data_IF_096953964504
#
_entry.id   IF_096953964504
#
_cell.length_a   1.000
_cell.length_b   1.000
_cell.length_c   1.000
_cell.angle_alpha   90.00
_cell.angle_beta   90.00
_cell.angle_gamma   90.00
#
_symmetry.space_group_name_H-M   'P 1'
#
loop_
_entity.id
_entity.type
_entity.pdbx_description
1 polymer ?
#
# COMPACT_ATOMS: atom_id res chain seq x y z
N UNK A 1 -80.73 -5.56 37.87
CA UNK A 1 -80.96 -3.92 37.26
C UNK A 1 -79.67 -3.16 37.51
N UNK A 2 -78.99 -1.93 36.52
CA UNK A 2 -78.50 -1.40 36.29
C UNK A 2 -76.75 -1.97 36.53
N UNK A 3 -75.74 -1.85 35.91
CA UNK A 3 -75.57 -1.06 34.84
C UNK A 3 -73.91 -1.51 33.90
N UNK A 4 -74.01 -2.03 32.74
CA UNK A 4 -72.67 -2.53 32.14
C UNK A 4 -72.09 -0.48 31.89
N UNK A 5 -70.92 -0.39 32.63
CA UNK A 5 -69.74 0.41 32.40
C UNK A 5 -68.23 0.00 31.14
N UNK A 6 -68.81 0.48 30.03
CA UNK A 6 -67.63 0.05 29.12
C UNK A 6 -66.72 1.12 28.97
N UNK A 7 -65.75 1.06 29.63
CA UNK A 7 -64.48 1.71 29.53
C UNK A 7 -63.44 1.39 28.16
N UNK A 8 -63.44 2.08 27.29
CA UNK A 8 -62.66 1.95 25.88
C UNK A 8 -61.08 1.99 26.52
N UNK A 9 -60.52 1.28 26.05
CA UNK A 9 -59.05 1.64 26.43
C UNK A 9 -58.47 1.85 24.93
N UNK A 10 -58.08 3.46 25.07
CA UNK A 10 -56.98 3.40 23.87
C UNK A 10 -55.58 2.93 23.62
N UNK A 11 -55.27 2.09 22.58
CA UNK A 11 -54.70 1.60 21.86
C UNK A 11 -53.01 2.50 21.95
N UNK A 12 -52.30 3.11 22.96
CA UNK A 12 -50.94 3.53 23.31
C UNK A 12 -50.39 2.77 22.19
N UNK A 13 -50.14 3.12 20.93
CA UNK A 13 -49.27 2.42 20.04
C UNK A 13 -47.59 3.51 20.45
N UNK A 14 -46.99 2.60 21.40
CA UNK A 14 -45.42 3.16 21.99
C UNK A 14 -44.32 2.68 20.41
N UNK A 15 -44.46 3.49 19.24
CA UNK A 15 -43.53 3.39 18.11
C UNK A 15 -41.89 3.72 19.34
N UNK A 16 -41.42 2.74 19.59
CA UNK A 16 -40.11 2.84 19.99
C UNK A 16 -39.05 2.83 18.88
N UNK A 17 -38.74 3.76 18.07
CA UNK A 17 -37.51 4.42 17.37
C UNK A 17 -36.75 4.06 17.79
N UNK A 18 -36.20 2.64 17.72
CA UNK A 18 -34.80 1.99 17.86
C UNK A 18 -34.18 2.26 16.92
N UNK A 19 -33.39 3.58 16.72
CA UNK A 19 -32.45 3.72 15.57
C UNK A 19 -31.24 2.73 15.22
N UNK A 20 -31.63 2.30 14.31
CA UNK A 20 -30.58 1.44 13.41
C UNK A 20 -29.11 2.43 13.15
N UNK A 21 -28.60 2.34 14.58
CA UNK A 21 -27.19 3.19 14.32
C UNK A 21 -26.31 1.54 13.50
N UNK A 22 -27.06 0.92 12.47
CA UNK A 22 -25.33 0.07 11.61
C UNK A 22 -24.10 0.70 12.16
N UNK A 23 -23.68 -0.07 12.75
CA UNK A 23 -21.97 0.23 12.90
C UNK A 23 -21.70 0.12 11.36
N UNK A 24 -21.02 0.89 10.86
CA UNK A 24 -20.31 0.52 9.93
C UNK A 24 -18.88 0.58 9.84
N UNK A 25 -19.05 -1.12 10.84
CA UNK A 25 -17.62 -1.87 10.55
C UNK A 25 -17.11 -1.86 9.31
N UNK A 26 -16.03 -1.05 9.43
CA UNK A 26 -14.62 -1.21 8.20
C UNK A 26 -14.79 -2.27 7.57
N UNK A 27 -15.14 -2.92 7.02
CA UNK A 27 -14.53 -4.53 6.83
C UNK A 27 -12.77 -4.38 6.51
N UNK A 28 -12.63 -4.45 7.79
CA UNK A 28 -10.63 -4.86 7.31
C UNK A 28 -10.71 -5.72 6.55
N UNK A 29 -9.73 -5.45 5.49
CA UNK A 29 -9.90 -6.69 4.88
C UNK A 29 -9.22 -7.95 5.24
N UNK A 30 -9.94 -9.30 5.21
CA UNK A 30 -9.04 -10.71 6.02
C UNK A 30 -7.82 -10.25 6.05
N UNK A 31 -7.15 -9.91 7.58
CA UNK A 31 -5.83 -11.04 7.06
C UNK A 31 -5.61 -11.60 5.90
N UNK A 32 -4.36 -11.80 5.05
CA UNK A 32 -3.96 -12.73 4.11
C UNK A 32 -3.42 -13.68 5.35
N UNK A 33 -4.11 -14.95 4.72
CA UNK A 33 -3.79 -16.33 5.71
C UNK A 33 -2.44 -16.75 5.40
N UNK A 34 -2.03 -17.15 6.67
CA UNK A 34 -0.34 -17.88 5.96
C UNK A 34 -0.29 -18.70 5.56
N UNK A 35 0.89 -18.64 4.74
CA UNK A 35 0.67 -19.22 3.58
C UNK A 35 0.26 -20.83 3.35
N UNK A 36 -0.76 -20.95 2.61
CA UNK A 36 -1.35 -22.51 2.07
C UNK A 36 -0.58 -23.20 1.05
N UNK A 37 0.39 -23.94 1.41
CA UNK A 37 1.22 -25.21 0.22
C UNK A 37 0.07 -25.54 -0.97
N UNK A 38 -0.93 -25.91 -0.57
CA UNK A 38 -2.06 -26.73 -1.22
C UNK A 38 -3.19 -25.45 -1.89
N UNK A 39 -2.62 -23.74 -1.65
CA UNK A 39 -3.61 -22.69 -2.06
C UNK A 39 -3.55 -22.91 -3.48
N UNK A 40 -4.95 -23.09 -4.60
CA UNK A 40 -4.81 -22.88 -6.16
C UNK A 40 -5.31 -21.26 -5.89
N UNK A 41 -5.23 -20.53 -7.05
CA UNK A 41 -5.71 -18.85 -7.70
C UNK A 41 -6.89 -19.39 -8.15
N UNK A 42 -8.08 -18.87 -7.72
CA UNK A 42 -9.56 -18.91 -8.65
C UNK A 42 -9.25 -18.65 -10.04
N UNK A 43 -10.10 -19.06 -10.70
CA UNK A 43 -10.17 -19.04 -12.33
C UNK A 43 -11.10 -18.23 -12.91
N UNK A 44 -11.03 -17.35 -14.07
CA UNK A 44 -11.88 -17.01 -14.95
C UNK A 44 -12.82 -17.88 -15.68
N UNK A 45 -14.06 -17.58 -15.88
CA UNK A 45 -14.69 -18.42 -17.02
C UNK A 45 -14.01 -19.07 -17.87
N UNK A 46 -13.20 -18.21 -18.32
CA UNK A 46 -11.78 -18.85 -19.59
C UNK A 46 -10.84 -19.69 -19.21
N UNK A 47 -10.79 -19.86 -17.69
CA UNK A 47 -9.62 -20.79 -17.31
C UNK A 47 -8.12 -20.14 -16.47
N UNK A 48 -8.11 -18.96 -17.19
CA UNK A 48 -6.94 -18.31 -16.41
C UNK A 48 -6.79 -17.96 -14.96
N UNK A 49 -6.09 -17.71 -14.60
CA UNK A 49 -5.72 -17.12 -13.07
C UNK A 49 -6.41 -15.69 -13.09
N UNK A 50 -7.64 -15.77 -11.39
CA UNK A 50 -8.09 -14.91 -11.60
C UNK A 50 -7.26 -13.71 -11.12
N UNK A 51 -7.16 -12.82 -11.21
CA UNK A 51 -6.55 -11.72 -11.23
C UNK A 51 -7.24 -10.29 -10.70
N UNK A 52 -8.61 -10.36 -11.18
CA UNK A 52 -9.22 -9.24 -10.90
C UNK A 52 -9.74 -8.97 -9.70
N UNK A 53 -9.75 -7.62 -9.24
CA UNK A 53 -10.04 -6.62 -8.07
C UNK A 53 -9.22 -5.69 -7.61
N UNK A 54 -9.37 -5.41 -6.23
CA UNK A 54 -8.04 -4.44 -5.61
C UNK A 54 -7.63 -5.36 -4.99
N UNK A 55 -5.58 -3.94 -4.91
CA UNK A 55 -4.84 -5.12 -5.02
C UNK A 55 -3.94 -3.86 -3.84
N UNK A 56 -3.18 -4.37 -3.43
CA UNK A 56 -1.86 -3.11 -2.78
C UNK A 56 -0.52 -4.26 -3.14
N UNK A 57 0.44 -3.05 -3.07
CA UNK A 57 1.68 -3.25 -3.03
C UNK A 57 2.28 -3.19 -1.98
N UNK A 58 1.56 -3.06 -0.94
CA UNK A 58 2.25 -2.63 0.75
C UNK A 58 2.94 -3.79 1.17
N UNK A 59 4.17 -3.62 1.50
CA UNK A 59 5.01 -4.72 1.85
C UNK A 59 6.08 -4.22 2.66
N UNK A 60 6.42 -5.21 4.09
CA UNK A 60 8.11 -4.72 4.83
C UNK A 60 8.84 -5.66 3.77
N UNK A 61 9.05 -5.93 2.94
CA UNK A 61 9.73 -7.01 1.91
C UNK A 61 10.61 -5.58 1.09
N UNK A 62 11.74 -5.65 1.56
CA UNK A 62 12.55 -4.47 1.05
C UNK A 62 12.89 -4.30 -0.84
N UNK A 63 12.54 -3.69 -1.60
CA UNK A 63 13.44 -3.86 -2.80
C UNK A 63 14.34 -4.05 -2.89
N UNK A 64 15.73 -3.74 -2.50
CA UNK A 64 17.50 -4.52 -2.73
C UNK A 64 17.42 -5.52 -1.28
N UNK A 65 17.98 -6.08 -1.51
CA UNK A 65 18.66 -7.18 -0.37
C UNK A 65 20.08 -6.17 0.43
N UNK A 66 19.73 -6.22 1.45
CA UNK A 66 21.02 -5.76 2.42
C UNK A 66 22.16 -6.66 1.64
N UNK A 67 23.43 -5.99 2.17
CA UNK A 67 24.64 -7.00 1.52
C UNK A 67 24.97 -7.27 2.87
N UNK A 68 25.37 -8.91 2.54
CA UNK A 68 25.48 -9.73 3.61
C UNK A 68 24.62 -10.49 4.03
N UNK A 69 23.16 -10.66 3.56
CA UNK A 69 22.06 -10.85 4.35
C UNK A 69 21.80 -11.94 3.09
N UNK A 70 21.19 -13.15 3.55
CA UNK A 70 20.53 -14.28 2.59
C UNK A 70 19.46 -13.74 1.98
N UNK A 71 19.14 -14.58 0.72
CA UNK A 71 17.89 -14.58 0.42
C UNK A 71 16.60 -14.85 0.83
N UNK A 72 16.79 -15.58 1.70
CA UNK A 72 15.06 -15.83 2.35
C UNK A 72 15.32 -15.62 4.21
N UNK A 73 14.53 -15.14 4.93
CA UNK A 73 14.20 -14.80 6.33
C UNK A 73 14.31 -16.33 7.27
N UNK A 74 14.56 -16.31 8.30
CA UNK A 74 13.74 -17.72 9.01
C UNK A 74 12.93 -17.00 9.48
N UNK A 75 11.30 -17.44 9.30
CA UNK A 75 10.49 -17.41 10.32
C UNK A 75 10.06 -16.43 11.52
N UNK A 76 11.31 -16.80 12.58
CA UNK A 76 11.62 -16.19 13.68
C UNK A 76 12.20 -15.02 13.28
N UNK A 77 12.51 -14.40 12.34
CA UNK A 77 12.90 -13.17 11.55
C UNK A 77 11.42 -11.88 11.35
N UNK A 78 10.87 -13.08 10.27
CA UNK A 78 9.63 -12.78 10.16
C UNK A 78 8.95 -12.36 11.12
N UNK A 79 8.46 -13.13 11.98
CA UNK A 79 7.47 -12.81 13.41
C UNK A 79 8.03 -11.17 13.69
N UNK A 80 9.43 -11.37 14.14
CA UNK A 80 10.57 -10.72 14.69
C UNK A 80 10.08 -9.19 13.82
N UNK A 81 10.10 -9.15 12.33
CA UNK A 81 9.82 -8.07 11.40
C UNK A 81 8.59 -7.69 11.68
N UNK A 82 7.63 -8.28 11.53
CA UNK A 82 5.84 -8.49 11.71
C UNK A 82 5.16 -7.31 12.74
N UNK A 83 5.93 -8.36 13.86
CA UNK A 83 5.59 -7.82 15.32
C UNK A 83 6.15 -6.41 15.81
N UNK A 84 7.35 -6.24 14.97
CA UNK A 84 7.55 -4.86 15.14
C UNK A 84 6.77 -3.84 14.50
N UNK A 85 6.06 -4.09 13.77
CA UNK A 85 5.75 -3.20 12.78
C UNK A 85 4.16 -2.89 13.10
N UNK A 86 3.61 -4.16 13.63
CA UNK A 86 2.45 -4.58 14.58
C UNK A 86 2.86 -3.10 15.58
N UNK A 87 3.47 -3.32 16.36
CA UNK A 87 4.19 -2.34 17.73
C UNK A 87 3.82 -0.95 16.93
N UNK A 88 4.62 -0.30 16.02
CA UNK A 88 4.61 0.71 15.80
C UNK A 88 3.46 1.15 14.62
N UNK A 89 2.56 0.04 14.47
CA UNK A 89 1.28 0.84 14.06
C UNK A 89 0.71 0.79 15.28
N UNK A 90 0.48 0.21 16.50
CA UNK A 90 -0.49 0.67 17.86
C UNK A 90 0.03 1.35 18.41
N UNK A 91 0.82 1.97 18.47
CA UNK A 91 1.46 3.33 19.21
C UNK A 91 1.09 4.69 18.29
N UNK A 92 1.41 4.09 17.06
CA UNK A 92 1.13 5.34 16.39
C UNK A 92 -0.53 5.76 16.62
N UNK A 93 -1.18 4.69 16.66
CA UNK A 93 -2.74 4.95 16.84
C UNK A 93 -2.88 5.61 18.33
N UNK A 94 -2.23 5.40 19.20
CA UNK A 94 -2.21 5.83 20.32
C UNK A 94 -2.41 7.48 20.83
N UNK A 95 -3.82 7.88 21.14
CA UNK A 95 -3.95 9.30 21.52
C UNK A 95 -2.80 10.09 21.77
N UNK A 96 -2.87 11.08 21.35
CA UNK A 96 -1.85 12.55 21.16
C UNK A 96 -2.08 12.99 22.75
N UNK A 97 -0.86 13.80 23.46
CA UNK A 97 -1.17 13.74 24.51
C UNK A 97 -1.41 15.60 24.57
N UNK A 98 -2.43 15.83 25.38
CA UNK A 98 -3.38 16.78 24.57
C UNK A 98 -2.40 18.24 25.25
N UNK A 99 -1.63 17.99 26.48
CA UNK A 99 -1.00 18.92 27.11
C UNK A 99 0.61 18.95 26.44
N UNK A 100 0.52 18.36 25.35
CA UNK A 100 1.86 18.16 24.97
C UNK A 100 2.28 19.84 24.07
N UNK A 101 3.93 20.32 25.13
CA UNK A 101 4.49 21.48 24.24
C UNK A 101 4.22 21.66 22.52
N UNK A 102 3.83 22.90 22.11
CA UNK A 102 3.89 23.36 21.07
C UNK A 102 5.22 22.81 20.26
N UNK A 103 5.31 22.33 19.23
CA UNK A 103 6.39 22.15 18.13
C UNK A 103 7.41 22.83 18.03
N UNK A 104 8.50 22.92 18.04
CA UNK A 104 9.43 23.88 17.40
C UNK A 104 9.05 24.81 16.50
N UNK A 105 9.13 26.03 16.39
CA UNK A 105 8.98 27.00 14.97
C UNK A 105 10.05 26.20 14.07
N UNK A 106 9.57 26.02 12.73
CA UNK A 106 10.16 25.36 11.71
C UNK A 106 10.04 23.83 11.56
N UNK A 107 9.02 23.40 12.34
CA UNK A 107 8.60 21.60 12.70
C UNK A 107 7.58 21.58 12.37
N UNK A 108 6.70 21.23 11.63
CA UNK A 108 5.01 20.78 11.40
C UNK A 108 4.71 19.53 11.75
N UNK A 109 6.37 18.70 12.42
CA UNK A 109 5.73 17.22 12.63
C UNK A 109 5.41 16.25 11.37
N UNK A 110 5.08 14.81 11.57
CA UNK A 110 4.65 14.18 10.19
C UNK A 110 3.36 14.18 10.20
N UNK A 111 2.77 13.13 9.56
CA UNK A 111 1.85 12.84 9.41
C UNK A 111 1.43 11.98 10.22
N UNK A 112 0.15 11.66 11.10
CA UNK A 112 -0.97 10.59 11.90
C UNK A 112 -0.44 9.50 11.26
N UNK A 113 -0.16 8.21 11.89
CA UNK A 113 -0.19 6.63 11.72
C UNK A 113 -1.35 6.29 10.61
N UNK A 114 -2.39 6.91 10.78
CA UNK A 114 -3.80 6.72 10.24
C UNK A 114 -3.40 7.06 8.65
N UNK A 115 -2.33 7.64 8.17
CA UNK A 115 -1.90 8.06 6.44
C UNK A 115 -1.02 7.32 6.28
N UNK A 116 -0.53 6.22 7.12
CA UNK A 116 0.37 5.53 6.46
C UNK A 116 0.38 3.65 6.45
N UNK A 117 0.03 3.39 5.18
CA UNK A 117 -0.24 2.11 4.45
C UNK A 117 1.14 1.37 4.14
N UNK A 118 2.63 0.90 5.24
CA UNK A 118 3.41 0.63 5.07
C UNK A 118 3.36 -0.78 4.90
N UNK A 119 2.18 -1.81 4.63
CA UNK A 119 2.18 -3.34 4.90
C UNK A 119 2.24 -3.62 6.13
N UNK A 120 1.81 -5.00 6.68
CA UNK A 120 2.25 -5.64 7.60
C UNK A 120 2.78 -6.85 7.71
N UNK A 121 2.96 -7.40 5.98
CA UNK A 121 3.87 -8.38 5.80
C UNK A 121 5.02 -8.62 4.89
N UNK A 122 6.53 -9.66 5.36
CA UNK A 122 7.01 -10.06 4.69
C UNK A 122 6.63 -10.59 3.64
N UNK A 123 6.81 -10.49 2.19
CA UNK A 123 6.54 -11.14 1.14
C UNK A 123 6.97 -12.24 0.98
N UNK A 124 6.04 -13.37 0.65
CA UNK A 124 6.41 -14.85 1.18
C UNK A 124 5.95 -15.19 -0.86
N UNK A 125 7.15 -15.97 -1.52
CA UNK A 125 7.23 -16.67 -2.31
C UNK A 125 7.83 -17.85 -2.65
N UNK A 126 6.62 -19.23 -2.97
CA UNK A 126 7.04 -20.17 -3.17
C UNK A 126 7.53 -20.73 -1.60
N UNK A 127 6.64 -20.19 -1.16
CA UNK A 127 6.66 -20.50 0.73
C UNK A 127 8.23 -20.02 1.52
N UNK A 128 8.98 -19.17 0.61
CA UNK A 128 10.06 -18.69 0.74
C UNK A 128 9.88 -16.90 1.65
N UNK A 129 9.62 -16.62 2.67
CA UNK A 129 10.30 -15.15 3.26
C UNK A 129 11.38 -14.52 2.23
N UNK A 130 11.14 -13.91 1.49
CA UNK A 130 11.86 -13.02 0.79
C UNK A 130 12.55 -11.43 1.53
N UNK A 131 13.44 -11.72 1.63
CA UNK A 131 15.18 -10.56 1.86
C UNK A 131 14.48 -9.07 0.88
N UNK A 132 14.40 -9.71 -0.08
CA UNK A 132 14.29 -8.17 -1.50
C UNK A 132 13.33 -8.93 -2.50
N UNK A 133 12.65 -7.86 -3.01
CA UNK A 133 11.48 -8.04 -4.10
C UNK A 133 12.82 -8.28 -5.57
N UNK A 134 14.10 -7.52 -5.89
CA UNK A 134 15.01 -8.07 -6.84
C UNK A 134 14.85 -9.77 -6.25
N UNK A 135 14.55 -10.19 -7.51
CA UNK A 135 15.03 -11.53 -7.12
C UNK A 135 16.12 -12.09 -8.46
N UNK A 136 16.56 -11.62 -9.26
CA UNK A 136 17.24 -11.50 -10.26
C UNK A 136 18.10 -10.12 -10.40
N UNK A 137 19.40 -9.64 -10.36
CA UNK A 137 20.48 -10.73 -10.23
C UNK A 137 20.34 -11.54 -8.30
N UNK A 138 20.92 -12.63 -8.71
CA UNK A 138 20.75 -13.92 -7.21
C UNK A 138 21.11 -13.01 -5.85
N UNK A 139 21.88 -11.99 -6.43
CA UNK A 139 22.35 -10.87 -5.12
C UNK A 139 21.34 -9.78 -4.39
N UNK A 140 20.21 -9.75 -5.43
CA UNK A 140 18.54 -9.06 -5.08
C UNK A 140 18.98 -7.60 -5.47
N UNK A 141 19.81 -6.97 -5.78
CA UNK A 141 20.17 -5.72 -6.09
C UNK A 141 20.04 -5.00 -7.55
N UNK A 142 19.78 -4.01 -7.80
CA UNK A 142 19.69 -3.33 -8.99
C UNK A 142 20.95 -3.55 -9.41
N UNK A 143 21.16 -3.94 -10.48
CA UNK A 143 22.37 -4.20 -11.13
C UNK A 143 22.94 -2.93 -11.89
N UNK A 144 24.30 -3.17 -12.09
CA UNK A 144 25.02 -2.21 -12.79
C UNK A 144 24.60 -1.71 -14.56
N UNK A 145 24.39 -0.55 -14.62
CA UNK A 145 23.88 0.21 -15.90
C UNK A 145 24.88 -0.66 -16.92
N UNK A 146 24.35 -0.50 -17.91
CA UNK A 146 25.44 -1.18 -19.13
C UNK A 146 25.79 0.19 -19.52
N UNK A 147 27.21 -0.23 -20.34
CA UNK A 147 27.84 0.73 -20.86
C UNK A 147 26.92 2.35 -21.16
N UNK A 148 26.26 1.83 -22.40
CA UNK A 148 24.93 2.54 -22.99
C UNK A 148 23.67 3.29 -21.80
N UNK A 149 23.55 2.64 -20.41
CA UNK A 149 23.14 3.30 -19.51
C UNK A 149 23.98 4.66 -18.97
N UNK A 150 25.49 4.23 -18.75
CA UNK A 150 26.49 4.81 -18.27
C UNK A 150 26.62 6.28 -18.95
N UNK A 151 26.26 5.81 -21.04
CA UNK A 151 26.76 7.40 -21.59
C UNK A 151 25.54 8.09 -21.48
N UNK A 152 23.70 7.44 -21.52
CA UNK A 152 22.63 8.20 -21.35
C UNK A 152 22.91 9.03 -20.03
N UNK A 153 23.18 8.39 -19.02
CA UNK A 153 23.13 9.16 -17.45
C UNK A 153 24.18 10.42 -17.59
N UNK A 154 25.38 10.07 -18.33
CA UNK A 154 26.62 11.14 -18.46
C UNK A 154 25.78 12.24 -19.60
N UNK A 155 25.18 11.91 -20.28
CA UNK A 155 24.75 13.72 -21.36
C UNK A 155 23.87 13.93 -20.52
N UNK A 156 22.67 13.31 -19.70
CA UNK A 156 21.86 13.76 -19.07
C UNK A 156 22.19 14.54 -18.09
N UNK A 157 23.32 14.51 -16.87
CA UNK A 157 23.97 14.83 -16.29
C UNK A 157 24.92 16.63 -16.79
N UNK A 158 25.47 16.02 -17.51
CA UNK A 158 26.47 17.19 -18.48
C UNK A 158 25.08 18.28 -18.81
N UNK A 159 23.77 17.76 -19.71
CA UNK A 159 23.03 18.60 -19.69
C UNK A 159 22.49 19.26 -18.80
N UNK A 160 22.20 19.08 -17.70
CA UNK A 160 21.78 19.60 -16.44
C UNK A 160 22.45 20.52 -15.64
N UNK A 161 24.43 20.37 -15.83
CA UNK A 161 24.61 21.20 -15.13
C UNK A 161 25.17 22.88 -15.60
N UNK A 162 24.19 22.56 -16.90
CA UNK A 162 24.53 23.75 -18.01
C UNK A 162 23.66 25.15 -16.66
N UNK A 163 22.44 24.68 -15.75
CA UNK A 163 21.46 24.96 -15.48
C UNK A 163 21.05 25.07 -13.87
N UNK A 164 20.76 25.96 -13.12
CA UNK A 164 20.11 25.74 -12.04
C UNK A 164 19.06 24.62 -12.05
N UNK A 165 18.59 23.87 -10.78
CA UNK A 165 17.90 22.98 -10.46
C UNK A 165 16.68 23.42 -11.43
N UNK A 166 15.90 24.18 -11.50
CA UNK A 166 14.70 24.24 -11.72
C UNK A 166 14.86 25.56 -12.87
N UNK A 167 15.44 25.66 -13.87
CA UNK A 167 15.90 26.81 -14.76
C UNK A 167 15.60 26.69 -16.36
N UNK A 168 15.20 25.15 -16.06
CA UNK A 168 14.92 25.26 -17.65
C UNK A 168 13.87 23.89 -17.62
N UNK A 169 12.82 23.74 -18.67
CA UNK A 169 11.45 23.04 -18.41
C UNK A 169 12.15 21.47 -18.43
N UNK A 170 13.28 21.17 -19.17
CA UNK A 170 13.21 19.54 -18.96
C UNK A 170 13.88 19.03 -17.97
N UNK A 171 14.49 19.96 -16.75
CA UNK A 171 14.61 19.71 -15.83
C UNK A 171 13.78 19.68 -14.41
N UNK A 172 12.37 19.85 -14.96
CA UNK A 172 11.63 20.02 -13.76
C UNK A 172 11.18 17.99 -13.75
N UNK A 173 11.17 17.89 -12.50
CA UNK A 173 11.09 16.40 -12.01
C UNK A 173 9.71 15.68 -13.14
N UNK A 174 9.78 14.62 -13.27
CA UNK A 174 8.56 13.89 -13.94
C UNK A 174 7.23 13.83 -12.79
N UNK A 175 7.61 13.88 -11.79
CA UNK A 175 6.01 14.12 -10.56
C UNK A 175 5.77 15.81 -11.16
N UNK A 176 6.47 17.00 -11.04
CA UNK A 176 6.08 17.77 -11.38
C UNK A 176 4.78 18.14 -12.66
N UNK A 177 5.50 17.49 -13.82
CA UNK A 177 5.42 17.69 -15.39
C UNK A 177 3.94 16.28 -15.31
N UNK A 178 3.35 15.50 -13.66
CA UNK A 178 2.34 14.31 -13.75
C UNK A 178 2.52 13.38 -14.54
N UNK A 179 4.16 12.79 -14.75
CA UNK A 179 3.77 11.94 -16.03
C UNK A 179 4.11 10.67 -15.08
N UNK A 180 4.94 10.86 -14.02
CA UNK A 180 4.89 9.63 -12.97
C UNK A 180 4.49 10.37 -11.82
N UNK A 181 3.93 8.98 -10.81
CA UNK A 181 3.38 9.57 -9.51
C UNK A 181 5.05 9.45 -8.53
N UNK A 182 5.24 10.65 -7.19
CA UNK A 182 5.78 10.87 -6.35
C UNK A 182 6.34 9.45 -5.98
N UNK A 183 7.57 8.97 -5.78
CA UNK A 183 7.66 8.19 -4.90
C UNK A 183 9.23 8.11 -4.24
N UNK A 184 8.92 8.30 -2.67
CA UNK A 184 10.22 7.96 -1.92
C UNK A 184 11.36 7.07 -2.95
N UNK A 185 11.30 6.76 -3.89
CA UNK A 185 11.88 5.31 -4.46
C UNK A 185 12.17 5.73 -6.08
N UNK A 186 13.56 5.19 -6.45
CA UNK A 186 13.64 5.63 -7.93
C UNK A 186 13.13 5.11 -8.94
N UNK A 187 12.41 4.22 -9.10
CA UNK A 187 11.48 3.39 -9.71
C UNK A 187 9.84 3.77 -9.25
N UNK A 188 9.35 4.23 -9.79
CA UNK A 188 8.22 4.86 -9.47
C UNK A 188 6.85 3.69 -9.31
N UNK A 189 5.60 4.45 -9.11
CA UNK A 189 4.17 3.67 -8.24
C UNK A 189 4.04 2.76 -9.17
N UNK A 190 3.49 3.43 -11.02
CA UNK A 190 3.69 2.07 -11.87
C UNK A 190 4.20 2.26 -13.07
N UNK A 191 5.70 2.91 -13.04
CA UNK A 191 6.32 2.97 -14.25
C UNK A 191 7.40 1.77 -14.37
N UNK A 192 7.48 0.77 -14.95
CA UNK A 192 8.52 0.01 -14.92
C UNK A 192 9.83 0.16 -14.31
N UNK A 193 10.17 -0.50 -13.02
CA UNK A 193 9.01 -1.75 -12.40
C UNK A 193 8.07 -0.80 -11.21
N UNK A 194 6.90 -1.17 -11.15
CA UNK A 194 6.47 -0.46 -10.16
C UNK A 194 6.84 -1.46 -8.86
N UNK A 195 7.36 0.03 -7.72
CA UNK A 195 7.94 -0.57 -6.47
C UNK A 195 7.00 0.22 -5.49
N UNK A 196 7.43 -0.27 -4.32
CA UNK A 196 6.10 0.20 -3.04
C UNK A 196 7.12 1.30 -2.74
N UNK A 197 5.77 1.78 -2.42
CA UNK A 197 6.18 3.33 -2.02
C UNK A 197 6.49 3.36 -0.58
N UNK A 198 6.42 2.24 0.03
CA UNK A 198 6.81 2.17 1.23
C UNK A 198 6.00 3.04 2.58
N UNK A 199 5.25 3.79 1.95
CA UNK A 199 4.53 4.64 3.14
C UNK A 199 3.34 4.71 2.87
N UNK A 200 2.69 4.95 1.69
CA UNK A 200 0.88 5.11 1.22
C UNK A 200 0.74 4.87 -0.27
N UNK A 201 -0.81 5.09 -0.54
CA UNK A 201 -0.79 4.67 -1.91
C UNK A 201 -0.21 3.79 -2.91
N UNK A 202 -0.77 2.80 -1.88
CA UNK A 202 0.20 1.54 -2.21
C UNK A 202 -0.92 0.48 -3.58
N UNK A 203 -2.82 1.29 -3.44
CA UNK A 203 -3.63 0.60 -3.83
C UNK A 203 -3.68 0.48 -5.83
N UNK A 204 -3.96 -0.54 -6.13
CA UNK A 204 -4.18 -0.60 -7.82
C UNK A 204 -5.47 -1.52 -7.99
N UNK A 205 -6.04 -1.41 -8.73
CA UNK A 205 -7.23 -1.85 -9.74
C UNK A 205 -6.90 -2.70 -10.60
N UNK A 206 -7.02 -4.29 -10.54
CA UNK A 206 -6.52 -5.22 -11.83
C UNK A 206 -8.05 -5.29 -12.52
N UNK A 207 -7.87 -5.35 -13.69
CA UNK A 207 -9.23 -5.92 -14.87
C UNK A 207 -8.80 -6.64 -15.61
N UNK A 208 -9.43 -7.90 -15.92
CA UNK A 208 -8.77 -8.59 -17.53
C UNK A 208 -9.73 -9.61 -17.92
N UNK A 209 -9.99 -9.73 -18.93
CA UNK A 209 -10.57 -10.35 -20.04
C UNK A 209 -10.02 -11.40 -20.73
N UNK A 210 -10.05 -12.37 -21.40
CA UNK A 210 -9.68 -13.58 -21.84
C UNK A 210 -8.19 -12.86 -22.56
N UNK A 211 -8.09 -11.82 -23.15
CA UNK A 211 -6.66 -11.81 -23.98
C UNK A 211 -5.91 -10.70 -23.42
N UNK A 212 -6.39 -10.20 -22.60
CA UNK A 212 -5.75 -8.53 -21.48
C UNK A 212 -5.96 -8.40 -20.17
N UNK A 213 -4.77 -8.41 -19.34
CA UNK A 213 -5.13 -7.35 -17.74
C UNK A 213 -4.32 -6.12 -17.98
N UNK A 214 -5.10 -5.00 -17.38
CA UNK A 214 -5.37 -4.01 -17.12
C UNK A 214 -5.11 -3.70 -15.80
N UNK A 215 -3.62 -3.09 -15.67
CA UNK A 215 -3.48 -3.01 -14.13
C UNK A 215 -4.01 -0.99 -13.86
N UNK A 216 -4.53 -0.23 -13.63
CA UNK A 216 -4.81 1.17 -13.10
C UNK A 216 -4.36 1.41 -11.77
N UNK A 217 -3.20 2.42 -11.33
CA UNK A 217 -2.88 3.03 -9.94
C UNK A 217 -4.52 3.93 -9.36
N UNK A 218 -4.37 3.74 -8.20
CA UNK A 218 -5.06 4.73 -7.22
C UNK A 218 -4.55 6.15 -7.75
N UNK A 219 -3.31 6.61 -7.96
CA UNK A 219 -2.72 7.62 -7.67
C UNK A 219 -2.35 7.65 -9.21
N UNK A 220 -2.64 8.89 -9.90
CA UNK A 220 -2.38 9.38 -11.12
C UNK A 220 -3.43 8.66 -12.32
N UNK A 221 -3.83 7.36 -12.05
CA UNK A 221 -4.55 7.05 -12.47
C UNK A 221 -3.41 6.70 -13.70
N UNK A 222 -2.87 6.31 -13.90
CA UNK A 222 -2.04 5.60 -14.72
C UNK A 222 -2.01 4.11 -15.02
N UNK A 223 -2.99 3.67 -16.05
CA UNK A 223 -2.76 2.31 -16.43
C UNK A 223 -2.05 1.69 -17.66
N UNK A 224 -2.19 0.19 -17.36
CA UNK A 224 -0.83 -0.49 -18.20
C UNK A 224 -1.74 -1.72 -18.50
#
# INVERSE_FOLDING_TARGET
MKKTLLFGLSLTIVLSSASLFSSSEAQEPERPQKWDPNWEPPRTAWGHPDLQGNWSNATLTRFERRQGVDPVYTWEEVDRIEGREQTRVQRGFESSDPDRPPLQAGNVGAYNQIYFDRGDRVAVVNGEPRTSLITFPSDGRIPALSLEGQTRKQEYDDFRSQFGRYDHPELRPLAERCVVYYASSPTGVLGPPMTPTQGYNNNFTIIQNTDHVVIRSEMIHDIR
#
